data_IF_206652980698
#
_entry.id   IF_206652980698
#
_cell.length_a   1.000
_cell.length_b   1.000
_cell.length_c   1.000
_cell.angle_alpha   90.00
_cell.angle_beta   90.00
_cell.angle_gamma   90.00
#
_symmetry.space_group_name_H-M   'P 1'
#
loop_
_entity.id
_entity.type
_entity.pdbx_description
1 polymer ?
#
# COMPACT_ATOMS: atom_id res chain seq x y z
N UNK A 1 28.90 -17.00 -54.07
CA UNK A 1 30.11 -16.44 -54.13
C UNK A 1 31.22 -16.49 -52.86
N UNK A 2 31.71 -17.49 -52.89
CA UNK A 2 32.96 -17.82 -51.74
C UNK A 2 33.92 -16.82 -51.38
N UNK A 3 34.06 -16.27 -50.49
CA UNK A 3 35.64 -16.37 -49.91
C UNK A 3 35.95 -15.69 -48.45
N UNK A 4 36.62 -16.90 -48.40
CA UNK A 4 38.11 -16.57 -47.13
C UNK A 4 37.81 -15.34 -46.12
N UNK A 5 37.42 -16.38 -44.49
CA UNK A 5 38.93 -16.77 -43.81
C UNK A 5 39.89 -15.37 -43.52
N UNK A 6 40.26 -15.63 -42.16
CA UNK A 6 41.51 -14.88 -41.10
C UNK A 6 42.00 -13.24 -41.49
N UNK A 7 41.88 -12.81 -40.56
CA UNK A 7 42.86 -11.84 -40.32
C UNK A 7 42.66 -12.54 -38.36
N UNK A 8 43.77 -13.42 -38.43
CA UNK A 8 44.46 -13.15 -37.00
C UNK A 8 45.64 -12.18 -36.81
N UNK A 9 45.71 -11.02 -36.02
CA UNK A 9 46.74 -10.56 -35.90
C UNK A 9 47.31 -10.38 -34.13
N UNK A 10 48.67 -10.59 -34.22
CA UNK A 10 49.02 -11.30 -32.95
C UNK A 10 49.50 -10.49 -31.49
N UNK A 11 49.49 -11.28 -30.49
CA UNK A 11 50.02 -10.38 -29.27
C UNK A 11 50.44 -9.45 -29.10
N UNK A 12 50.47 -8.69 -27.85
CA UNK A 12 50.90 -8.43 -27.06
C UNK A 12 50.42 -7.55 -25.95
N UNK A 13 50.59 -8.16 -24.62
CA UNK A 13 49.81 -7.81 -23.66
C UNK A 13 50.23 -6.70 -22.72
N UNK A 14 49.62 -6.26 -21.65
CA UNK A 14 49.79 -5.61 -20.59
C UNK A 14 48.33 -5.64 -19.59
N UNK A 15 48.07 -6.23 -18.91
CA UNK A 15 47.66 -6.47 -17.35
C UNK A 15 47.91 -5.31 -16.74
N UNK A 16 47.10 -4.18 -16.59
CA UNK A 16 46.90 -2.94 -15.24
C UNK A 16 45.78 -2.65 -14.70
N UNK A 17 45.00 -2.94 -13.96
CA UNK A 17 44.21 -2.31 -13.68
C UNK A 17 43.93 -1.08 -13.22
N UNK A 18 43.29 -0.25 -12.87
CA UNK A 18 43.82 0.76 -12.06
C UNK A 18 42.76 2.22 -13.11
N UNK A 19 42.11 2.57 -12.22
CA UNK A 19 41.46 4.04 -11.74
C UNK A 19 40.57 4.35 -13.27
N UNK A 20 39.09 4.35 -13.21
CA UNK A 20 38.72 5.32 -14.34
C UNK A 20 38.70 6.71 -13.68
N UNK A 21 39.16 7.96 -14.59
CA UNK A 21 38.85 9.28 -14.73
C UNK A 21 37.69 9.59 -13.71
N UNK A 22 37.54 10.82 -13.13
CA UNK A 22 37.22 11.43 -12.79
C UNK A 22 36.16 12.22 -13.97
N UNK A 23 34.86 12.13 -13.77
CA UNK A 23 34.13 13.40 -14.93
C UNK A 23 32.58 13.18 -14.55
N UNK A 24 32.45 14.15 -13.36
CA UNK A 24 31.20 14.50 -12.99
C UNK A 24 30.50 14.66 -14.29
N UNK A 25 29.81 14.20 -14.81
CA UNK A 25 28.37 14.43 -16.15
C UNK A 25 27.05 14.79 -14.96
N UNK A 26 26.73 15.57 -15.10
CA UNK A 26 25.54 16.43 -14.86
C UNK A 26 24.49 15.83 -15.12
N UNK A 27 24.00 14.70 -14.60
CA UNK A 27 22.81 13.84 -14.96
C UNK A 27 21.59 14.37 -13.94
N UNK A 28 21.01 14.91 -14.75
CA UNK A 28 19.66 15.00 -14.10
C UNK A 28 19.20 14.19 -13.20
N UNK A 29 18.55 14.08 -12.10
CA UNK A 29 17.97 13.56 -11.20
C UNK A 29 16.45 13.81 -11.50
N UNK A 30 15.66 12.60 -12.18
CA UNK A 30 13.81 12.76 -12.14
C UNK A 30 13.34 13.50 -10.58
N UNK A 31 13.18 14.58 -10.59
CA UNK A 31 12.42 15.31 -8.94
C UNK A 31 12.20 14.42 -7.97
N UNK A 32 12.85 13.48 -7.09
CA UNK A 32 11.99 12.96 -5.77
C UNK A 32 10.89 14.25 -5.43
N UNK A 33 9.60 13.73 -5.35
CA UNK A 33 9.15 14.38 -5.21
C UNK A 33 9.67 13.97 -3.07
N UNK A 34 10.05 15.03 -2.56
CA UNK A 34 10.29 15.20 -1.15
C UNK A 34 8.22 15.44 -0.39
N UNK A 35 8.33 14.07 -0.28
CA UNK A 35 6.67 14.00 -0.13
C UNK A 35 6.88 14.78 1.52
N UNK A 36 6.76 15.81 2.03
CA UNK A 36 7.09 16.07 3.18
C UNK A 36 6.05 14.82 4.23
N UNK A 37 6.21 14.40 5.28
CA UNK A 37 5.13 13.81 6.34
C UNK A 37 4.02 15.04 6.46
N UNK A 38 2.65 14.59 6.00
CA UNK A 38 1.45 15.57 6.10
C UNK A 38 1.40 15.15 7.10
N UNK A 39 1.00 15.50 8.62
CA UNK A 39 0.07 15.18 9.70
C UNK A 39 -1.11 14.80 9.35
N UNK A 40 -1.24 13.46 9.30
CA UNK A 40 -2.38 12.63 8.69
C UNK A 40 -3.52 13.34 9.65
N UNK A 41 -4.23 14.52 9.12
CA UNK A 41 -5.24 15.03 10.46
C UNK A 41 -6.71 14.41 10.06
N UNK A 42 -7.07 13.65 10.76
CA UNK A 42 -8.48 12.84 10.77
C UNK A 42 -9.61 13.59 9.92
N UNK A 43 -10.31 13.22 9.14
CA UNK A 43 -11.53 13.79 8.08
C UNK A 43 -12.35 13.80 9.41
N UNK A 44 -12.89 15.14 9.33
CA UNK A 44 -13.80 15.45 10.38
C UNK A 44 -15.28 14.77 9.95
N UNK A 45 -15.62 13.84 10.56
CA UNK A 45 -17.07 13.09 10.08
C UNK A 45 -17.83 13.68 10.72
N UNK A 46 -19.08 13.93 10.87
CA UNK A 46 -20.38 14.27 10.90
C UNK A 46 -21.02 12.83 11.59
N UNK A 47 -21.80 12.81 12.88
CA UNK A 47 -22.59 12.14 13.18
C UNK A 47 -23.49 11.93 12.91
N UNK A 48 -24.19 12.65 11.71
CA UNK A 48 -25.33 12.25 11.30
C UNK A 48 -25.74 10.81 10.69
N UNK A 49 -26.59 10.16 11.04
CA UNK A 49 -26.86 9.28 10.09
C UNK A 49 -26.89 9.20 8.91
N UNK A 50 -26.35 7.95 8.24
CA UNK A 50 -26.66 7.43 6.74
C UNK A 50 -26.78 6.05 6.27
N UNK A 51 -27.21 6.05 5.08
CA UNK A 51 -28.49 4.98 4.79
C UNK A 51 -27.13 4.09 4.70
N UNK A 52 -27.28 2.52 5.04
CA UNK A 52 -26.48 1.18 5.11
C UNK A 52 -26.33 0.77 3.57
N UNK A 53 -24.76 0.22 3.92
CA UNK A 53 -24.24 0.60 2.33
C UNK A 53 -23.49 -1.10 2.26
N UNK A 54 -23.16 -1.27 1.20
CA UNK A 54 -22.57 -2.75 0.72
C UNK A 54 -21.11 -2.73 0.80
N UNK A 55 -19.99 -2.93 1.48
CA UNK A 55 -18.35 -3.23 0.83
C UNK A 55 -18.35 -4.56 0.50
N UNK A 56 -17.63 -4.69 -0.57
CA UNK A 56 -17.40 -6.15 -1.47
C UNK A 56 -15.76 -6.30 -0.89
N UNK A 57 -15.03 -7.28 -0.55
CA UNK A 57 -13.90 -7.50 -0.26
C UNK A 57 -13.42 -8.72 -1.39
N UNK A 58 -12.41 -7.97 -1.87
CA UNK A 58 -12.00 -9.32 -3.18
C UNK A 58 -10.47 -9.78 -2.43
N UNK A 59 -10.63 -11.04 -2.28
CA UNK A 59 -9.76 -11.70 -1.60
C UNK A 59 -8.83 -12.77 -2.68
N UNK A 60 -7.81 -13.07 -2.07
CA UNK A 60 -7.45 -14.23 -2.66
C UNK A 60 -7.94 -15.77 -2.31
N UNK A 61 -8.98 -16.14 -1.49
CA UNK A 61 -9.84 -16.84 -0.93
C UNK A 61 -11.19 -16.43 -1.48
N UNK A 62 -11.58 -15.55 -2.91
CA UNK A 62 -12.70 -15.30 -3.14
C UNK A 62 -13.40 -14.10 -2.33
N UNK A 63 -14.45 -13.74 -2.95
CA UNK A 63 -15.24 -12.41 -2.69
C UNK A 63 -16.52 -13.13 -1.63
N UNK A 64 -16.46 -12.28 -0.68
CA UNK A 64 -17.73 -11.81 0.47
C UNK A 64 -18.23 -10.64 0.36
N UNK A 65 -19.40 -10.19 1.22
CA UNK A 65 -20.37 -9.19 1.16
C UNK A 65 -20.55 -8.52 2.15
N UNK A 66 -20.44 -7.41 2.91
CA UNK A 66 -20.53 -6.94 4.55
C UNK A 66 -21.74 -5.79 4.07
N UNK A 67 -23.03 -6.11 4.85
CA UNK A 67 -23.59 -4.79 5.25
C UNK A 67 -23.15 -3.93 6.50
N UNK A 68 -23.18 -2.52 6.30
CA UNK A 68 -22.27 -0.97 6.59
C UNK A 68 -23.54 -0.77 7.37
N UNK A 69 -23.78 -0.87 8.77
CA UNK A 69 -25.19 -0.07 9.37
C UNK A 69 -24.53 1.25 9.76
N UNK A 70 -24.61 2.20 8.62
CA UNK A 70 -24.21 3.66 8.72
C UNK A 70 -25.39 4.31 9.80
N UNK A 71 -26.81 3.95 9.56
CA UNK A 71 -27.58 4.73 10.47
C UNK A 71 -27.12 4.17 11.95
N UNK A 72 -26.55 3.52 12.31
CA UNK A 72 -26.30 3.03 13.27
C UNK A 72 -24.80 3.62 14.04
N UNK A 73 -23.62 3.34 13.26
CA UNK A 73 -22.38 3.57 13.66
C UNK A 73 -21.89 4.56 12.24
N UNK A 74 -22.69 6.07 11.81
CA UNK A 74 -22.11 6.57 11.00
C UNK A 74 -21.02 7.33 10.95
N UNK A 75 -20.22 7.23 12.05
CA UNK A 75 -18.54 8.11 11.73
C UNK A 75 -17.96 6.74 11.62
N UNK A 76 -17.73 5.74 12.01
CA UNK A 76 -16.92 4.35 11.56
C UNK A 76 -17.66 3.97 10.28
N UNK A 77 -18.85 3.65 9.72
CA UNK A 77 -19.21 3.71 8.16
C UNK A 77 -18.29 4.41 7.20
N UNK A 78 -18.46 6.75 7.71
CA UNK A 78 -17.54 7.07 6.75
C UNK A 78 -16.32 6.64 6.88
N UNK A 79 -15.76 6.82 7.78
CA UNK A 79 -14.31 6.80 8.13
C UNK A 79 -13.71 4.97 7.19
N UNK A 80 -14.72 3.84 7.02
CA UNK A 80 -14.54 2.92 6.49
C UNK A 80 -14.62 3.13 5.11
N UNK A 81 -15.40 3.95 4.38
CA UNK A 81 -15.82 4.10 3.30
C UNK A 81 -14.66 4.99 2.68
N UNK A 82 -14.03 5.70 3.86
CA UNK A 82 -13.09 6.96 2.96
C UNK A 82 -11.58 5.94 2.72
N UNK A 83 -11.43 5.48 3.99
CA UNK A 83 -10.35 4.47 3.42
C UNK A 83 -10.46 3.99 2.36
N UNK A 84 -11.07 2.79 1.91
CA UNK A 84 -11.60 1.85 0.83
C UNK A 84 -11.25 3.02 -0.66
N UNK A 85 -11.89 4.46 -0.27
CA UNK A 85 -11.55 5.17 -1.52
C UNK A 85 -10.13 5.59 -1.71
N UNK A 86 -9.51 5.14 -0.89
CA UNK A 86 -7.89 5.79 -0.75
C UNK A 86 -6.91 4.62 -1.23
N UNK A 87 -7.97 3.60 -1.29
CA UNK A 87 -7.20 1.99 -1.57
C UNK A 87 -6.27 1.68 -0.27
N UNK A 88 -6.62 1.91 0.72
CA UNK A 88 -6.21 1.92 2.39
C UNK A 88 -6.17 0.45 2.47
N UNK A 89 -6.98 -0.23 2.17
CA UNK A 89 -7.13 -1.83 2.50
C UNK A 89 -6.03 -3.19 1.39
N UNK A 90 -5.97 -2.17 0.32
CA UNK A 90 -5.08 -2.94 -0.88
C UNK A 90 -4.20 -3.72 -0.66
N UNK A 91 -4.16 -4.54 -0.86
CA UNK A 91 -2.60 -6.10 -0.32
C UNK A 91 -2.65 -5.71 1.53
N UNK A 92 -3.91 -5.61 2.42
CA UNK A 92 -3.68 -5.60 3.72
C UNK A 92 -3.67 -6.95 3.50
N UNK A 93 -3.40 -7.88 4.54
CA UNK A 93 -3.86 -9.29 5.14
C UNK A 93 -4.51 -8.95 6.32
N UNK A 94 -5.07 -10.18 6.79
CA UNK A 94 -5.67 -11.04 7.77
C UNK A 94 -4.53 -11.39 8.63
N UNK A 95 -3.69 -10.45 9.43
CA UNK A 95 -2.67 -10.68 9.99
C UNK A 95 -2.95 -11.93 11.89
N UNK A 96 -4.39 -12.28 11.76
CA UNK A 96 -4.36 -12.87 12.85
C UNK A 96 -6.00 -13.69 12.38
N UNK A 97 -5.83 -14.96 12.94
CA UNK A 97 -7.07 -15.62 12.76
C UNK A 97 -7.08 -16.75 13.80
N UNK A 98 -8.70 -16.99 14.14
CA UNK A 98 -9.00 -17.30 15.77
C UNK A 98 -9.62 -18.63 14.81
N UNK A 99 -9.64 -19.51 15.03
CA UNK A 99 -10.59 -20.56 14.63
C UNK A 99 -11.97 -20.68 15.97
N UNK A 100 -13.18 -20.57 15.40
CA UNK A 100 -14.32 -20.53 16.27
C UNK A 100 -14.32 -19.57 17.11
N UNK A 101 -13.63 -17.71 16.51
CA UNK A 101 -13.92 -16.64 17.01
C UNK A 101 -14.06 -15.76 16.21
N UNK A 102 -12.87 -15.33 15.53
CA UNK A 102 -12.57 -13.74 14.50
C UNK A 102 -11.47 -14.26 13.47
N UNK A 103 -11.63 -13.28 12.23
CA UNK A 103 -10.63 -13.05 11.56
C UNK A 103 -10.27 -11.38 11.80
N UNK A 104 -8.66 -10.74 11.84
CA UNK A 104 -8.83 -9.69 12.43
C UNK A 104 -7.65 -9.13 10.93
N UNK A 105 -7.91 -8.09 10.40
CA UNK A 105 -7.10 -7.31 9.35
C UNK A 105 -7.07 -5.89 9.46
N UNK A 106 -6.90 -4.74 8.81
CA UNK A 106 -6.79 -3.61 8.27
C UNK A 106 -5.64 -2.59 9.03
N UNK A 107 -4.56 -3.71 9.18
CA UNK A 107 -3.11 -3.14 9.14
C UNK A 107 -2.01 -3.46 8.29
N UNK A 108 -1.80 -1.97 7.44
CA UNK A 108 -1.20 -2.00 6.43
C UNK A 108 0.47 -2.91 6.75
N UNK A 109 1.07 -2.93 7.92
CA UNK A 109 2.25 -3.00 8.65
C UNK A 109 1.87 -4.80 8.44
N UNK A 110 0.70 -4.93 9.08
CA UNK A 110 0.37 -7.03 9.30
C UNK A 110 0.93 -7.22 10.65
N UNK A 111 1.11 -6.18 11.50
CA UNK A 111 1.55 -6.25 12.86
C UNK A 111 0.44 -6.37 13.63
N UNK A 112 -0.36 -6.20 13.67
CA UNK A 112 -1.81 -5.81 14.43
C UNK A 112 -1.55 -4.56 15.33
N UNK A 113 -0.38 -3.72 15.13
CA UNK A 113 -0.90 -2.39 15.93
C UNK A 113 -0.30 -1.27 14.92
N UNK A 114 -0.67 -1.66 13.73
CA UNK A 114 -0.71 -0.34 12.77
C UNK A 114 -2.27 0.37 12.94
N UNK A 115 -2.55 1.38 11.69
CA UNK A 115 -3.59 1.44 11.57
C UNK A 115 -3.13 3.45 10.37
N UNK A 116 -4.99 3.80 10.56
CA UNK A 116 -4.67 5.39 9.78
C UNK A 116 -3.83 6.34 9.93
N UNK A 117 -2.91 5.99 10.92
CA UNK A 117 -2.90 7.03 12.11
C UNK A 117 -3.18 8.25 12.29
N UNK A 118 -4.75 7.90 12.88
CA UNK A 118 -5.23 8.53 13.85
C UNK A 118 -6.16 7.45 14.60
N UNK A 119 -7.43 7.90 15.30
CA UNK A 119 -8.47 7.18 16.59
C UNK A 119 -9.82 7.80 15.64
N UNK A 120 -10.92 7.49 15.60
CA UNK A 120 -12.22 7.90 15.87
C UNK A 120 -12.72 7.73 17.57
N UNK A 121 -14.27 8.38 17.25
CA UNK A 121 -14.95 7.36 19.06
C UNK A 121 -15.57 6.47 18.44
N UNK A 122 -15.64 5.84 19.68
CA UNK A 122 -16.54 4.37 19.15
C UNK A 122 -18.14 4.44 19.35
N UNK A 123 -18.84 4.01 18.44
CA UNK A 123 -20.16 4.06 18.55
C UNK A 123 -20.80 2.74 18.80
N UNK A 124 -22.13 2.51 20.04
CA UNK A 124 -22.92 1.59 20.43
C UNK A 124 -24.45 1.53 19.77
N UNK A 125 -24.70 0.44 20.01
CA UNK A 125 -26.25 0.42 19.28
C UNK A 125 -26.62 -0.44 20.40
N UNK A 126 -27.91 -0.44 21.01
CA UNK A 126 -28.09 -1.43 21.89
C UNK A 126 -29.33 -2.75 21.41
N UNK A 127 -29.26 -2.63 20.27
CA UNK A 127 -30.45 -3.00 19.37
C UNK A 127 -29.90 -3.96 18.16
N UNK A 128 -28.51 -4.43 18.14
CA UNK A 128 -27.51 -5.02 17.65
C UNK A 128 -27.57 -6.65 18.25
#
# INVERSE_FOLDING_TARGET
>A
MNWKRLALCAMLGITVLGTTACGTKSGEQPQGNTVKAETVAMPNFTNAPIADEYAIFDTNYGQFKVRLLGSKAPITVKNFDYLVKKGFYNGVTFHRVIEGFMIQGGDPDGTGAGGPGYTIPDEFSNDL
#
